data_IF_826195221763
#
_entry.id   IF_826195221763
#
_cell.length_a   1.000
_cell.length_b   1.000
_cell.length_c   1.000
_cell.angle_alpha   90.00
_cell.angle_beta   90.00
_cell.angle_gamma   90.00
#
_symmetry.space_group_name_H-M   'P 1'
#
loop_
_entity.id
_entity.type
_entity.pdbx_description
1 polymer ?
#
# COMPACT_ATOMS: atom_id res chain seq x y z
N UNK A 1 48.35 3.67 25.04
CA UNK A 1 47.33 3.99 23.98
C UNK A 1 46.21 4.74 25.17
N UNK A 2 46.23 6.65 24.55
CA UNK A 2 45.32 6.97 25.32
C UNK A 2 43.83 6.95 24.93
N UNK A 3 43.04 7.04 25.26
CA UNK A 3 41.52 7.72 24.91
C UNK A 3 41.46 9.27 24.86
N UNK A 4 41.17 10.10 23.74
CA UNK A 4 40.52 11.22 24.19
C UNK A 4 39.17 11.54 24.96
N UNK A 5 39.43 12.66 25.81
CA UNK A 5 38.40 13.56 26.02
C UNK A 5 37.78 14.13 25.47
N UNK A 6 36.51 14.59 25.26
CA UNK A 6 36.24 15.36 24.84
C UNK A 6 34.87 16.58 25.40
N UNK A 7 34.82 17.58 25.39
CA UNK A 7 34.03 18.66 26.47
C UNK A 7 32.90 18.82 26.30
N UNK A 8 32.05 19.24 27.46
CA UNK A 8 30.88 19.72 27.34
C UNK A 8 30.48 21.20 27.18
N UNK A 9 29.41 21.33 25.83
CA UNK A 9 29.01 22.79 25.54
C UNK A 9 27.40 22.92 25.96
N UNK A 10 27.08 23.56 26.97
CA UNK A 10 25.69 24.59 26.99
C UNK A 10 24.37 23.96 26.84
N UNK A 11 23.92 24.38 27.66
CA UNK A 11 22.18 23.94 27.76
C UNK A 11 21.65 25.50 27.27
N UNK A 12 20.62 25.43 26.64
CA UNK A 12 19.91 26.68 26.30
C UNK A 12 18.43 26.31 26.73
N UNK A 13 17.63 27.43 27.31
CA UNK A 13 15.89 27.14 28.07
C UNK A 13 15.12 27.18 26.73
N UNK A 14 14.37 26.40 26.20
CA UNK A 14 12.99 27.13 25.41
C UNK A 14 12.35 27.51 26.47
N UNK A 15 11.40 28.58 26.23
CA UNK A 15 10.40 29.10 26.81
C UNK A 15 9.20 28.73 25.77
N UNK A 16 7.88 28.49 26.25
CA UNK A 16 6.78 28.67 25.68
C UNK A 16 6.31 29.27 24.18
N UNK A 17 5.37 28.39 23.42
CA UNK A 17 4.88 28.57 22.27
C UNK A 17 3.35 28.26 22.19
N UNK A 18 2.60 28.69 22.74
CA UNK A 18 1.07 28.54 22.39
C UNK A 18 0.69 29.54 20.66
N UNK A 19 0.61 28.35 20.12
CA UNK A 19 -0.12 29.07 18.88
C UNK A 19 -1.86 28.07 18.53
N UNK A 20 -2.55 28.73 18.37
CA UNK A 20 -3.98 28.16 17.85
C UNK A 20 -4.44 28.76 16.79
N UNK A 21 -3.78 27.47 15.84
CA UNK A 21 -4.31 27.72 14.02
C UNK A 21 -5.68 27.65 13.92
N UNK A 22 -6.97 28.28 13.29
CA UNK A 22 -8.16 28.35 12.80
C UNK A 22 -8.00 28.33 11.41
N UNK A 23 -7.80 27.45 10.36
CA UNK A 23 -7.91 27.25 9.16
C UNK A 23 -8.87 27.58 8.55
N UNK A 24 -9.22 28.87 8.01
CA UNK A 24 -10.17 29.02 6.72
C UNK A 24 -9.62 28.25 5.30
N UNK A 25 -10.66 27.97 4.46
CA UNK A 25 -10.81 27.72 3.45
C UNK A 25 -9.39 28.73 2.15
N UNK A 26 -9.16 27.69 1.40
CA UNK A 26 -7.59 28.44 0.28
C UNK A 26 -8.36 28.89 -0.70
N UNK A 27 -7.83 30.12 -1.02
CA UNK A 27 -8.15 30.79 -2.17
C UNK A 27 -7.82 30.13 -3.59
N UNK A 28 -8.70 30.45 -4.50
CA UNK A 28 -8.72 29.70 -6.02
C UNK A 28 -7.53 30.88 -6.93
N UNK A 29 -6.77 30.27 -7.44
CA UNK A 29 -6.32 31.17 -8.31
C UNK A 29 -6.75 31.45 -9.94
N UNK A 30 -6.56 32.88 -10.01
CA UNK A 30 -7.26 33.08 -11.65
C UNK A 30 -6.53 33.84 -12.71
N UNK A 31 -5.29 33.35 -12.79
CA UNK A 31 -4.20 33.86 -13.63
C UNK A 31 -4.12 33.13 -14.79
N UNK A 32 -3.77 33.57 -16.21
CA UNK A 32 -3.51 32.55 -17.25
C UNK A 32 -1.84 32.93 -16.97
N UNK A 33 -1.20 32.04 -16.97
CA UNK A 33 0.24 31.74 -17.31
C UNK A 33 0.98 32.62 -18.22
N UNK A 34 2.26 33.50 -17.97
CA UNK A 34 2.62 34.22 -19.03
C UNK A 34 4.08 33.23 -19.76
N UNK A 35 4.09 33.53 -20.79
CA UNK A 35 5.08 32.90 -21.51
C UNK A 35 6.30 32.10 -21.22
N UNK A 36 7.08 32.91 -19.71
CA UNK A 36 7.85 32.99 -19.29
C UNK A 36 7.93 31.12 -18.83
N UNK A 37 6.59 31.45 -18.07
CA UNK A 37 6.63 30.10 -17.23
C UNK A 37 6.60 28.72 -18.34
N UNK A 38 6.15 28.48 -19.33
CA UNK A 38 6.15 27.44 -20.37
C UNK A 38 7.82 27.52 -20.76
N UNK A 39 8.46 28.59 -21.24
CA UNK A 39 10.13 28.10 -21.23
C UNK A 39 10.91 27.44 -20.68
N UNK A 40 10.55 27.74 -19.29
CA UNK A 40 11.12 27.23 -18.73
C UNK A 40 10.73 25.49 -17.81
N UNK A 41 9.92 24.93 -18.40
CA UNK A 41 9.22 23.68 -18.68
C UNK A 41 9.43 22.50 -19.49
N UNK A 42 10.43 23.46 -20.66
CA UNK A 42 10.80 22.81 -22.04
C UNK A 42 12.32 22.70 -22.43
N UNK A 43 12.72 22.69 -21.55
CA UNK A 43 15.06 22.78 -21.09
C UNK A 43 14.92 21.96 -20.08
N UNK A 44 15.01 20.54 -19.88
CA UNK A 44 15.34 19.98 -19.36
C UNK A 44 17.22 19.47 -20.26
N UNK A 45 17.82 20.72 -19.29
CA UNK A 45 19.72 19.52 -18.83
C UNK A 45 20.50 20.61 -18.16
N UNK A 46 19.89 21.81 -17.38
CA UNK A 46 20.78 22.88 -16.68
C UNK A 46 20.11 22.88 -15.13
N UNK A 47 19.34 22.41 -14.41
CA UNK A 47 19.26 22.56 -13.34
C UNK A 47 18.93 21.01 -12.16
N UNK A 48 20.24 20.86 -11.65
CA UNK A 48 20.27 19.86 -10.73
C UNK A 48 19.80 20.49 -9.67
N UNK A 49 18.34 19.64 -8.76
CA UNK A 49 17.68 20.55 -7.81
C UNK A 49 16.02 20.93 -7.79
N UNK A 50 15.29 20.46 -8.65
CA UNK A 50 13.60 20.84 -8.99
C UNK A 50 13.46 21.39 -7.42
N UNK A 51 14.10 20.87 -6.54
CA UNK A 51 13.50 21.20 -5.22
C UNK A 51 13.87 22.96 -4.71
N UNK A 52 14.82 23.51 -5.51
CA UNK A 52 15.01 25.10 -5.13
C UNK A 52 13.29 25.99 -6.25
N UNK A 53 13.05 25.51 -6.78
CA UNK A 53 11.71 25.86 -7.84
C UNK A 53 10.50 26.35 -6.68
N UNK A 54 10.43 24.81 -6.44
CA UNK A 54 9.12 25.22 -5.13
C UNK A 54 9.37 25.72 -4.46
N UNK A 55 10.34 26.01 -3.78
CA UNK A 55 10.09 27.18 -2.41
C UNK A 55 10.56 28.51 -2.35
N UNK A 56 11.40 29.10 -3.24
CA UNK A 56 11.77 30.22 -4.14
C UNK A 56 13.08 30.41 -3.20
N UNK A 57 13.63 30.05 -2.46
CA UNK A 57 14.78 30.46 -1.86
C UNK A 57 16.05 30.92 -2.19
N UNK A 58 16.03 32.52 -1.98
CA UNK A 58 17.72 32.62 -2.66
C UNK A 58 18.85 31.55 -1.96
N UNK A 59 19.82 32.20 -2.38
CA UNK A 59 21.18 31.09 -1.90
C UNK A 59 21.82 31.49 -0.17
N UNK A 60 21.03 32.71 0.36
CA UNK A 60 20.86 32.61 1.36
C UNK A 60 19.72 32.20 2.62
N UNK A 61 18.51 31.81 1.73
CA UNK A 61 17.42 31.08 2.73
C UNK A 61 16.46 32.59 3.07
N UNK A 62 16.51 33.48 2.81
CA UNK A 62 15.18 34.57 2.33
C UNK A 62 14.23 34.61 1.70
N UNK A 63 13.19 34.93 2.53
CA UNK A 63 11.53 35.08 1.52
C UNK A 63 11.33 36.48 0.79
N UNK A 64 11.20 36.64 -0.34
CA UNK A 64 11.52 37.64 -0.97
C UNK A 64 9.79 37.65 -1.29
N UNK A 65 8.70 38.57 -0.89
CA UNK A 65 7.46 39.00 -1.60
C UNK A 65 7.21 39.50 -3.03
N UNK A 66 6.92 39.18 -4.12
CA UNK A 66 7.01 39.99 -5.27
C UNK A 66 5.40 39.84 -5.62
N UNK A 67 4.91 41.89 -5.40
CA UNK A 67 3.57 41.67 -6.26
C UNK A 67 2.91 42.88 -5.16
N UNK A 68 2.88 44.32 -5.96
CA UNK A 68 1.88 45.03 -5.09
C UNK A 68 0.45 44.85 -4.92
N UNK A 69 -0.22 44.81 -3.57
CA UNK A 69 -1.19 44.58 -3.03
C UNK A 69 -2.64 45.53 -4.02
N UNK A 70 -3.42 45.23 -4.08
CA UNK A 70 -4.91 45.97 -4.72
C UNK A 70 -5.22 46.38 -3.16
N UNK A 71 -6.21 47.28 -2.57
CA UNK A 71 -7.37 47.89 -1.75
C UNK A 71 -8.53 46.43 -1.53
N UNK A 72 -8.85 46.00 -0.53
CA UNK A 72 -10.12 45.17 0.14
C UNK A 72 -11.02 46.30 0.24
N UNK A 73 -12.31 46.38 -0.15
CA UNK A 73 -13.29 47.30 0.51
C UNK A 73 -14.29 45.78 0.46
N UNK A 74 -14.41 45.78 2.62
CA UNK A 74 -14.99 44.62 3.09
C UNK A 74 -16.34 45.64 3.51
N UNK A 75 -17.89 44.36 3.24
CA UNK A 75 -18.89 44.42 3.43
C UNK A 75 -19.22 42.62 4.37
N UNK A 76 -19.84 43.04 5.22
CA UNK A 76 -19.84 41.90 6.59
C UNK A 76 -20.61 41.47 6.13
N UNK A 77 -21.12 40.17 6.04
CA UNK A 77 -22.07 38.88 5.47
C UNK A 77 -22.22 38.15 6.67
N UNK A 78 -24.03 37.88 7.27
CA UNK A 78 -24.08 37.85 8.70
C UNK A 78 -23.73 36.01 8.87
N UNK A 79 -23.75 35.60 10.51
CA UNK A 79 -24.00 34.37 10.60
C UNK A 79 -25.49 33.94 10.28
N UNK A 80 -25.45 32.32 9.60
CA UNK A 80 -26.54 31.55 9.86
C UNK A 80 -26.08 30.54 10.63
N UNK A 81 -27.07 30.05 11.50
CA UNK A 81 -26.66 28.78 12.23
C UNK A 81 -27.61 27.67 11.26
N UNK A 82 -26.63 27.01 11.02
CA UNK A 82 -27.79 26.07 10.26
C UNK A 82 -28.14 24.68 11.50
N UNK A 83 -28.95 24.29 11.58
CA UNK A 83 -29.77 23.32 12.55
C UNK A 83 -29.34 22.34 12.37
N UNK A 84 -28.92 21.29 12.56
CA UNK A 84 -28.76 19.65 12.32
C UNK A 84 -30.20 19.07 12.23
N UNK A 85 -30.53 18.42 11.27
CA UNK A 85 -31.51 17.41 10.74
C UNK A 85 -31.22 16.02 11.47
N UNK A 86 -31.61 15.39 12.72
CA UNK A 86 -31.62 14.15 13.03
C UNK A 86 -32.47 13.43 11.95
N UNK A 87 -31.99 12.11 11.48
CA UNK A 87 -32.55 11.40 10.24
C UNK A 87 -33.23 10.18 11.73
N UNK A 88 -34.33 10.09 11.86
CA UNK A 88 -35.06 9.44 12.20
C UNK A 88 -34.79 7.92 11.14
N UNK A 89 -34.61 7.14 11.70
CA UNK A 89 -34.62 5.31 11.34
C UNK A 89 -35.78 5.07 10.95
N UNK A 90 -36.38 4.75 9.90
CA UNK A 90 -37.25 4.19 9.23
C UNK A 90 -37.25 2.65 9.27
N UNK A 91 -37.79 2.02 10.39
CA UNK A 91 -37.88 0.53 10.64
C UNK A 91 -38.54 0.15 9.57
N UNK A 92 -37.82 -0.87 8.96
CA UNK A 92 -38.53 -1.90 7.69
C UNK A 92 -38.26 -3.15 8.24
N UNK A 93 -39.01 -3.81 8.62
CA UNK A 93 -38.54 -5.46 9.17
C UNK A 93 -38.58 -6.33 7.77
N UNK A 94 -37.00 -6.61 7.59
CA UNK A 94 -36.43 -7.72 6.23
C UNK A 94 -36.12 -8.77 7.55
N UNK A 95 -36.73 -9.38 7.15
CA UNK A 95 -35.94 -11.08 7.54
C UNK A 95 -34.47 -11.39 7.41
N UNK A 96 -33.85 -12.21 8.14
CA UNK A 96 -32.49 -12.05 8.07
C UNK A 96 -32.45 -12.72 6.92
N UNK A 97 -32.67 -13.71 6.32
CA UNK A 97 -32.57 -14.60 4.87
C UNK A 97 -32.38 -13.67 3.62
N UNK A 98 -33.00 -12.50 3.63
CA UNK A 98 -33.21 -11.74 2.33
C UNK A 98 -31.81 -10.90 2.70
N UNK A 99 -31.18 -10.32 3.18
CA UNK A 99 -30.50 -9.85 3.44
C UNK A 99 -28.99 -10.48 3.51
N UNK A 100 -28.85 -11.58 3.53
CA UNK A 100 -27.48 -12.53 3.28
C UNK A 100 -27.56 -12.61 1.80
N UNK A 101 -28.39 -12.50 0.44
CA UNK A 101 -28.73 -12.51 -0.51
C UNK A 101 -27.51 -11.46 -1.27
N UNK A 102 -28.26 -10.61 -0.76
CA UNK A 102 -27.43 -9.25 -1.29
C UNK A 102 -26.15 -8.55 -1.08
N UNK A 103 -25.30 -9.24 -0.02
CA UNK A 103 -23.93 -8.67 0.65
C UNK A 103 -23.38 -9.42 -0.53
N UNK A 104 -22.98 -9.11 -2.02
CA UNK A 104 -21.66 -9.21 -2.77
C UNK A 104 -20.58 -8.87 -2.45
N UNK A 105 -20.68 -8.55 -1.19
CA UNK A 105 -18.77 -7.68 -1.09
C UNK A 105 -18.29 -9.10 0.17
N UNK A 106 -17.29 -8.98 -0.21
CA UNK A 106 -16.39 -10.00 0.31
C UNK A 106 -15.98 -9.17 1.66
N UNK A 107 -16.46 -10.30 2.53
CA UNK A 107 -15.77 -9.72 3.90
C UNK A 107 -14.38 -10.16 4.23
N UNK A 108 -13.42 -9.10 4.42
CA UNK A 108 -12.18 -9.62 4.31
C UNK A 108 -11.63 -9.73 5.44
N UNK A 109 -12.22 -9.95 7.05
CA UNK A 109 -11.82 -10.39 7.72
C UNK A 109 -11.87 -12.24 7.67
N UNK A 110 -12.64 -12.60 6.45
CA UNK A 110 -12.25 -13.69 5.75
C UNK A 110 -11.53 -14.25 5.04
N UNK A 111 -10.90 -15.91 5.16
CA UNK A 111 -10.06 -16.28 4.24
C UNK A 111 -10.32 -15.92 2.68
N UNK A 112 -9.81 -16.06 2.26
CA UNK A 112 -9.54 -15.90 0.81
C UNK A 112 -9.41 -17.34 0.41
N UNK A 113 -10.37 -17.92 -0.37
CA UNK A 113 -9.83 -19.57 -0.22
C UNK A 113 -10.86 -19.55 -2.25
N UNK A 114 -10.16 -20.94 -2.50
CA UNK A 114 -10.97 -21.46 -3.86
C UNK A 114 -9.91 -21.82 -5.04
N UNK A 115 -10.05 -21.99 -5.62
CA UNK A 115 -9.22 -22.80 -7.08
C UNK A 115 -8.71 -22.11 -7.36
N UNK A 116 -8.52 -20.94 -7.79
CA UNK A 116 -7.28 -19.88 -8.04
C UNK A 116 -6.65 -19.10 -7.04
N UNK A 117 -6.74 -19.94 -5.73
CA UNK A 117 -6.06 -19.21 -4.80
C UNK A 117 -4.65 -20.12 -3.96
N UNK A 118 -3.88 -19.39 -3.95
CA UNK A 118 -2.82 -20.65 -3.39
C UNK A 118 -3.29 -20.85 -1.70
N UNK A 119 -3.06 -22.12 -1.14
CA UNK A 119 -3.10 -22.68 -0.09
C UNK A 119 -2.25 -21.54 1.14
N UNK A 120 -2.74 -21.24 2.00
CA UNK A 120 -2.24 -20.93 3.51
C UNK A 120 -1.50 -21.41 4.02
N UNK A 121 -0.45 -20.95 4.76
CA UNK A 121 0.07 -21.76 5.64
C UNK A 121 -0.67 -21.77 7.03
N UNK A 122 -0.77 -23.33 7.41
CA UNK A 122 -1.86 -23.82 8.34
C UNK A 122 -1.60 -22.86 9.55
N UNK A 123 -0.78 -22.43 10.05
CA UNK A 123 -0.47 -21.65 11.38
C UNK A 123 -0.97 -20.42 11.41
N UNK A 124 -0.91 -19.90 9.87
CA UNK A 124 -1.28 -18.23 9.49
C UNK A 124 -3.11 -18.38 9.47
N UNK A 125 -3.36 -19.42 8.59
CA UNK A 125 -5.14 -19.32 8.84
C UNK A 125 -5.44 -19.42 10.10
N UNK A 126 -4.85 -20.41 11.34
CA UNK A 126 -5.33 -20.47 12.30
C UNK A 126 -5.20 -19.40 13.39
N UNK A 127 -3.77 -18.50 12.84
CA UNK A 127 -3.80 -17.42 13.57
C UNK A 127 -4.68 -16.34 13.41
N UNK A 128 -5.22 -16.47 11.79
CA UNK A 128 -5.77 -15.45 11.45
C UNK A 128 -7.32 -15.43 11.98
N UNK A 129 -8.14 -16.82 12.00
CA UNK A 129 -9.21 -17.05 12.67
C UNK A 129 -9.22 -16.57 14.04
N UNK A 130 -8.22 -16.72 15.24
CA UNK A 130 -8.26 -16.22 16.05
C UNK A 130 -7.87 -14.85 16.79
N UNK A 131 -7.86 -14.01 15.43
CA UNK A 131 -7.77 -12.21 15.29
C UNK A 131 -9.03 -11.84 16.70
N UNK A 132 -8.42 -11.22 17.74
CA UNK A 132 -9.49 -10.05 18.25
C UNK A 132 -9.76 -8.88 17.53
N UNK A 133 -10.70 -8.62 17.03
CA UNK A 133 -11.29 -7.94 15.76
C UNK A 133 -12.15 -7.02 17.02
N UNK A 134 -11.85 -6.46 18.14
CA UNK A 134 -12.13 -5.69 19.04
C UNK A 134 -11.05 -4.59 19.41
N UNK A 135 -10.56 -5.52 19.90
CA UNK A 135 -8.89 -4.60 19.96
C UNK A 135 -8.47 -4.15 19.25
N UNK A 136 -8.71 -2.49 19.10
CA UNK A 136 -8.31 -2.02 18.26
C UNK A 136 -7.38 -0.55 19.01
N UNK A 137 -6.46 -0.85 18.32
CA UNK A 137 -5.42 0.95 18.91
C UNK A 137 -6.00 2.01 18.77
N UNK A 138 -6.22 2.71 20.33
CA UNK A 138 -6.94 3.56 20.55
C UNK A 138 -6.69 4.72 19.41
N UNK A 139 -5.57 5.10 18.92
CA UNK A 139 -4.71 5.35 18.07
C UNK A 139 -4.66 4.77 16.93
N UNK A 140 -5.00 4.58 15.15
CA UNK A 140 -4.79 3.94 14.60
C UNK A 140 -3.36 4.57 13.38
N UNK A 141 -2.46 3.51 13.08
CA UNK A 141 -1.35 4.31 12.31
C UNK A 141 -1.88 5.08 11.08
N UNK A 142 -0.91 6.19 10.87
CA UNK A 142 -1.02 7.26 9.69
C UNK A 142 -1.41 6.70 8.38
N UNK A 143 -2.26 7.25 7.58
CA UNK A 143 -2.33 6.85 6.64
C UNK A 143 -2.02 5.90 5.47
N UNK A 144 -0.45 6.42 5.45
CA UNK A 144 0.69 5.84 4.58
C UNK A 144 1.00 4.66 5.12
N UNK A 145 0.50 4.43 6.46
CA UNK A 145 1.25 3.07 6.92
C UNK A 145 -0.01 1.70 6.63
N UNK A 146 -1.65 2.73 7.32
CA UNK A 146 -2.55 1.96 7.04
C UNK A 146 -2.77 1.55 5.76
N UNK A 147 -2.49 1.85 4.50
CA UNK A 147 -2.91 1.70 2.79
C UNK A 147 -2.49 0.22 2.88
N UNK A 148 -2.55 -0.05 1.65
CA UNK A 148 -2.15 -0.99 0.87
C UNK A 148 -1.06 -1.02 0.03
N UNK A 149 0.04 -1.79 0.12
CA UNK A 149 1.46 -1.54 -0.56
C UNK A 149 0.92 -2.29 -2.36
N UNK A 150 0.06 -3.23 -2.09
CA UNK A 150 -0.08 -4.18 -2.85
C UNK A 150 -2.00 -4.10 -3.31
N UNK A 151 -2.49 -4.67 -4.53
CA UNK A 151 -3.49 -4.32 -4.58
C UNK A 151 -3.90 -5.75 -3.36
N UNK A 152 -5.33 -5.90 -2.82
CA UNK A 152 -5.70 -6.74 -2.15
C UNK A 152 -6.24 -8.07 -3.18
N UNK A 153 -5.63 -9.00 -2.67
CA UNK A 153 -5.87 -10.25 -3.51
C UNK A 153 -7.43 -10.50 -4.13
N UNK A 154 -8.31 -10.43 -3.01
CA UNK A 154 -9.32 -10.33 -3.29
C UNK A 154 -10.32 -9.64 -4.16
N UNK A 155 -9.82 -8.41 -4.40
CA UNK A 155 -9.80 -7.27 -5.64
C UNK A 155 -9.40 -8.05 -7.11
N UNK A 156 -8.21 -8.65 -7.27
CA UNK A 156 -8.03 -9.41 -8.18
C UNK A 156 -8.68 -10.12 -8.82
N UNK A 157 -9.59 -11.26 -8.12
CA UNK A 157 -10.50 -13.09 -8.14
C UNK A 157 -11.27 -12.55 -7.81
N UNK A 158 -12.15 -12.14 -6.69
CA UNK A 158 -13.56 -12.30 -6.30
C UNK A 158 -14.62 -11.96 -7.07
N UNK A 159 -14.07 -11.18 -7.73
CA UNK A 159 -14.93 -10.91 -9.33
C UNK A 159 -15.18 -11.59 -10.33
N UNK A 160 -16.22 -12.54 -10.22
CA UNK A 160 -15.90 -13.38 -11.56
C UNK A 160 -16.31 -12.19 -12.74
N UNK A 161 -16.40 -11.37 -13.05
CA UNK A 161 -17.13 -10.49 -14.27
C UNK A 161 -15.64 -9.66 -14.32
N UNK A 162 -15.12 -9.27 -13.22
CA UNK A 162 -13.61 -8.14 -13.53
C UNK A 162 -12.44 -9.38 -13.18
N UNK A 163 -12.15 -10.28 -12.58
CA UNK A 163 -11.25 -11.30 -12.54
C UNK A 163 -10.08 -11.39 -13.17
N UNK A 164 -10.50 -11.40 -14.84
CA UNK A 164 -9.56 -11.30 -16.36
C UNK A 164 -8.70 -10.49 -16.30
N UNK A 165 -9.90 -9.24 -16.52
CA UNK A 165 -9.37 -7.81 -16.45
C UNK A 165 -8.40 -7.53 -15.13
N UNK A 166 -8.74 -7.69 -14.36
CA UNK A 166 -8.07 -6.92 -12.74
C UNK A 166 -6.86 -7.88 -12.60
N UNK A 167 -6.55 -9.01 -13.14
CA UNK A 167 -5.11 -9.90 -13.34
C UNK A 167 -4.56 -9.42 -14.54
N UNK A 168 -4.90 -9.20 -15.55
CA UNK A 168 -3.88 -8.79 -16.68
C UNK A 168 -3.55 -6.51 -16.66
N UNK A 169 -4.42 -6.35 -16.01
CA UNK A 169 -3.98 -5.08 -15.57
C UNK A 169 -3.12 -5.04 -14.10
N UNK A 170 -3.22 -5.52 -13.60
CA UNK A 170 -2.19 -5.95 -12.24
C UNK A 170 -0.68 -6.36 -12.87
N UNK A 171 -0.77 -7.00 -13.80
CA UNK A 171 0.18 -7.40 -14.44
C UNK A 171 1.39 -6.70 -15.75
N UNK A 172 0.36 -5.43 -15.75
CA UNK A 172 1.04 -4.32 -16.74
C UNK A 172 1.58 -3.26 -16.03
N UNK A 173 1.12 -3.32 -14.80
CA UNK A 173 1.41 -2.37 -13.64
C UNK A 173 2.62 -2.72 -12.64
N UNK A 174 2.61 -4.48 -12.83
CA UNK A 174 2.98 -4.88 -11.77
C UNK A 174 4.32 -3.95 -11.02
N UNK A 175 5.23 -4.29 -11.94
CA UNK A 175 7.13 -3.96 -12.69
C UNK A 175 7.49 -2.04 -12.04
N UNK A 176 6.35 -1.40 -12.55
CA UNK A 176 6.01 -0.22 -12.04
C UNK A 176 5.35 -0.05 -10.12
N UNK A 177 4.73 -0.86 -9.99
CA UNK A 177 4.14 -0.80 -8.35
C UNK A 177 5.30 -1.26 -7.76
N UNK A 178 5.89 -1.86 -8.16
CA UNK A 178 7.49 -2.72 -7.41
C UNK A 178 8.65 -1.85 -7.65
N UNK A 179 8.82 -1.46 -8.72
CA UNK A 179 10.46 -0.09 -8.20
C UNK A 179 9.80 0.68 -7.50
N UNK A 180 8.32 1.45 -7.55
CA UNK A 180 7.84 2.24 -6.57
C UNK A 180 8.38 2.46 -4.83
N UNK A 181 8.01 0.97 -4.52
CA UNK A 181 8.19 0.80 -3.53
C UNK A 181 9.72 0.15 -2.60
N UNK A 182 10.43 -0.30 -3.75
CA UNK A 182 11.57 -0.02 -3.71
C UNK A 182 12.63 1.42 -3.62
N UNK A 183 11.64 2.29 -4.37
CA UNK A 183 12.33 3.71 -4.30
C UNK A 183 11.55 4.45 -2.95
N UNK A 184 10.83 3.96 -2.57
CA UNK A 184 9.44 4.43 -1.29
C UNK A 184 10.85 3.70 0.16
N UNK A 185 11.40 2.62 -0.11
CA UNK A 185 12.00 1.88 0.73
C UNK A 185 13.55 2.39 1.11
N UNK A 186 14.04 2.92 -0.20
CA UNK A 186 15.72 3.96 -0.24
C UNK A 186 15.32 5.04 0.11
N UNK A 187 14.06 5.50 0.63
CA UNK A 187 13.70 6.76 0.76
C UNK A 187 13.99 7.26 2.76
N UNK A 188 14.49 8.85 2.37
CA UNK A 188 15.15 8.95 4.15
C UNK A 188 14.17 8.58 5.32
N UNK A 189 12.86 8.50 4.91
CA UNK A 189 11.47 7.66 5.94
C UNK A 189 11.84 6.47 5.50
N UNK A 190 12.17 5.80 4.52
CA UNK A 190 12.11 4.03 4.15
C UNK A 190 11.01 3.26 4.30
N UNK A 191 9.97 3.89 4.65
CA UNK A 191 8.26 3.52 4.99
C UNK A 191 7.71 3.35 3.44
N UNK A 192 7.56 2.15 3.10
CA UNK A 192 6.90 1.80 1.80
C UNK A 192 5.34 2.06 2.02
N UNK A 193 5.14 3.02 0.99
CA UNK A 193 3.84 4.20 1.30
C UNK A 193 2.50 2.98 0.58
N UNK A 194 1.66 3.40 1.62
CA UNK A 194 0.50 2.30 0.94
C UNK A 194 -0.65 3.13 0.45
N UNK A 195 -1.48 2.55 -0.25
CA UNK A 195 -2.55 3.63 -0.98
C UNK A 195 -3.89 2.59 -0.51
N UNK A 196 -5.12 3.63 -0.62
CA UNK A 196 -6.37 3.13 -0.35
C UNK A 196 -7.04 2.17 -1.37
N UNK A 197 -7.84 1.28 -0.60
CA UNK A 197 -8.24 0.09 -2.28
C UNK A 197 -9.31 0.95 -3.36
N UNK A 198 -9.60 2.02 -2.76
CA UNK A 198 -9.95 2.92 -3.67
C UNK A 198 -9.32 3.21 -4.91
N UNK A 199 -8.04 3.90 -4.57
CA UNK A 199 -7.20 4.00 -5.98
C UNK A 199 -6.57 2.60 -6.54
N UNK A 200 -6.41 1.16 -5.53
CA UNK A 200 -6.61 0.62 -5.82
C UNK A 200 -7.38 -0.02 -7.52
N UNK A 201 -8.53 0.32 -6.95
CA UNK A 201 -9.48 0.05 -8.06
C UNK A 201 -9.70 1.07 -9.05
N UNK A 202 -9.64 1.75 -8.95
CA UNK A 202 -8.76 3.41 -9.66
C UNK A 202 -8.21 2.54 -11.13
N UNK A 203 -6.87 2.05 -11.02
CA UNK A 203 -5.95 1.64 -11.40
C UNK A 203 -6.31 0.25 -12.07
N UNK A 204 -6.74 -0.19 -11.76
CA UNK A 204 -6.83 -1.88 -11.84
C UNK A 204 -8.49 -1.63 -12.87
N UNK A 205 -9.25 -0.97 -12.35
CA UNK A 205 -10.64 -0.57 -13.06
C UNK A 205 -10.10 0.01 -14.39
N UNK A 206 -9.72 0.48 -14.93
CA UNK A 206 -9.42 1.46 -15.99
C UNK A 206 -9.62 0.70 -16.70
N UNK A 207 -11.20 1.31 -17.32
CA UNK A 207 -11.34 1.24 -19.09
C UNK A 207 -11.19 2.08 -20.17
N UNK A 208 -9.68 2.26 -20.59
CA UNK A 208 -9.44 3.05 -21.26
C UNK A 208 -10.45 3.22 -22.81
N UNK A 209 -11.16 3.96 -22.63
CA UNK A 209 -11.96 4.72 -23.60
C UNK A 209 -11.73 5.80 -24.33
N UNK A 210 -11.15 5.65 -25.89
CA UNK A 210 -10.34 7.09 -26.83
C UNK A 210 -11.10 8.12 -25.69
N UNK A 211 -12.24 8.42 -25.49
CA UNK A 211 -13.04 9.85 -24.91
C UNK A 211 -12.33 10.13 -23.55
N UNK A 212 -11.33 9.92 -22.76
CA UNK A 212 -10.38 10.34 -21.78
C UNK A 212 -9.18 11.52 -22.90
N UNK A 213 -8.80 10.59 -23.64
CA UNK A 213 -7.74 11.29 -24.60
C UNK A 213 -8.14 12.25 -25.38
N UNK A 214 -9.34 12.78 -25.59
CA UNK A 214 -9.71 14.01 -26.13
C UNK A 214 -10.01 14.77 -25.41
N UNK A 215 -10.61 14.02 -23.81
CA UNK A 215 -10.54 15.23 -22.68
C UNK A 215 -9.28 16.05 -22.17
N UNK A 216 -8.42 15.35 -22.35
CA UNK A 216 -7.08 16.17 -22.08
C UNK A 216 -6.27 16.84 -23.11
N UNK A 217 -7.26 16.81 -24.13
CA UNK A 217 -6.24 17.82 -25.79
C UNK A 217 -8.00 19.00 -26.10
N UNK A 218 -8.88 18.76 -25.46
CA UNK A 218 -10.08 19.85 -25.96
C UNK A 218 -10.06 21.46 -24.85
N UNK A 219 -9.21 21.87 -24.85
CA UNK A 219 -9.59 23.57 -24.40
C UNK A 219 -10.86 24.07 -24.12
N UNK A 220 -12.02 23.75 -24.86
CA UNK A 220 -12.91 24.06 -25.08
C UNK A 220 -14.57 23.06 -24.99
N UNK A 221 -14.95 23.08 -23.81
CA UNK A 221 -16.45 23.27 -23.67
C UNK A 221 -17.25 23.49 -22.28
N UNK A 222 -17.65 24.43 -22.13
CA UNK A 222 -18.90 25.17 -21.10
C UNK A 222 -19.46 23.78 -21.01
N UNK A 223 -19.73 22.94 -19.85
CA UNK A 223 -21.48 22.85 -19.16
C UNK A 223 -21.04 21.88 -18.01
N UNK A 224 -21.48 22.55 -16.75
CA UNK A 224 -22.03 21.96 -15.28
C UNK A 224 -21.27 20.88 -15.66
N UNK A 225 -20.04 20.65 -14.52
CA UNK A 225 -19.59 18.88 -14.05
C UNK A 225 -21.26 18.37 -13.06
N UNK A 226 -21.69 17.40 -13.23
CA UNK A 226 -22.16 16.58 -12.32
C UNK A 226 -20.60 16.57 -11.15
N UNK A 227 -20.52 16.72 -9.63
CA UNK A 227 -19.59 16.80 -8.84
C UNK A 227 -18.72 15.45 -8.49
N UNK A 228 -19.42 14.42 -9.06
CA UNK A 228 -19.14 12.95 -9.01
C UNK A 228 -18.08 12.63 -10.09
N UNK A 229 -18.32 13.10 -11.23
CA UNK A 229 -17.54 13.11 -12.34
C UNK A 229 -16.47 13.75 -12.43
N UNK A 230 -16.57 15.10 -11.72
CA UNK A 230 -14.93 15.72 -11.26
C UNK A 230 -14.52 14.88 -10.25
N UNK A 231 -14.58 14.14 -9.26
CA UNK A 231 -14.03 13.87 -8.12
C UNK A 231 -13.59 12.45 -8.55
N UNK A 232 -14.57 11.80 -9.51
CA UNK A 232 -13.50 10.63 -10.13
C UNK A 232 -12.51 10.29 -11.26
N UNK A 233 -13.05 12.11 -11.60
CA UNK A 233 -11.62 11.68 -12.47
C UNK A 233 -10.38 12.58 -11.86
N UNK A 234 -10.45 13.36 -10.24
CA UNK A 234 -9.68 13.41 -9.33
C UNK A 234 -9.11 12.66 -8.91
N UNK A 235 -9.78 11.62 -8.99
CA UNK A 235 -9.22 10.23 -7.81
C UNK A 235 -8.72 9.37 -9.11
N UNK A 236 -9.12 9.27 -10.60
CA UNK A 236 -8.14 8.79 -11.68
C UNK A 236 -6.50 9.71 -11.74
N UNK A 237 -6.61 10.88 -12.06
CA UNK A 237 -5.48 11.96 -12.09
C UNK A 237 -4.36 11.30 -10.89
N UNK A 238 -4.89 11.31 -9.26
CA UNK A 238 -4.17 10.91 -8.70
C UNK A 238 -3.41 9.51 -8.67
N UNK A 239 -4.52 8.39 -9.33
CA UNK A 239 -3.82 6.56 -9.09
C UNK A 239 -2.87 6.91 -10.78
N UNK A 240 -3.22 7.94 -10.94
CA UNK A 240 -2.08 7.63 -12.49
C UNK A 240 -0.68 8.47 -11.81
N UNK A 241 -1.05 9.42 -11.27
CA UNK A 241 0.17 10.25 -10.79
C UNK A 241 0.89 9.34 -9.44
N UNK A 242 0.84 8.42 -8.94
CA UNK A 242 1.18 7.24 -8.41
C UNK A 242 1.44 5.97 -8.74
N UNK A 243 0.87 5.75 -9.78
CA UNK A 243 1.48 4.02 -10.62
C UNK A 243 1.77 4.12 -11.67
N UNK A 244 1.98 5.50 -11.97
CA UNK A 244 1.74 5.69 -13.58
C UNK A 244 0.98 5.76 -14.48
N UNK A 245 1.17 6.12 -15.92
CA UNK A 245 0.15 5.93 -16.76
C UNK A 245 -0.13 4.38 -17.28
N UNK A 246 -0.98 3.86 -16.60
CA UNK A 246 -0.99 2.57 -17.08
C UNK A 246 -0.95 2.51 -19.11
N UNK A 247 -0.44 1.02 -19.72
CA UNK A 247 -0.47 1.62 -21.02
C UNK A 247 -1.95 0.93 -20.97
N UNK A 248 -2.00 1.74 -22.72
CA UNK A 248 -3.62 1.35 -23.38
C UNK A 248 -3.77 -0.31 -23.44
N UNK A 249 -5.06 -0.70 -21.96
CA UNK A 249 -5.32 -1.86 -22.13
C UNK A 249 -5.61 -2.71 -23.16
N UNK A 250 -6.14 -1.81 -24.71
CA UNK A 250 -6.94 -1.97 -25.55
C UNK A 250 -5.54 -2.33 -26.51
N UNK A 251 -4.47 -1.70 -26.34
CA UNK A 251 -2.97 -2.44 -27.31
C UNK A 251 -2.61 -3.03 -26.64
N UNK A 252 -2.57 -3.38 -25.60
CA UNK A 252 -2.31 -4.92 -25.11
C UNK A 252 -3.12 -6.36 -25.44
N UNK A 253 -2.57 -6.68 -26.25
CA UNK A 253 -3.09 -8.21 -26.38
C UNK A 253 -2.44 -9.46 -25.31
N UNK A 254 -1.54 -9.07 -24.98
CA UNK A 254 -0.84 -9.57 -23.78
C UNK A 254 0.27 -9.64 -23.19
N UNK A 255 0.32 -9.65 -22.09
CA UNK A 255 1.09 -9.70 -21.00
C UNK A 255 2.39 -10.68 -20.32
N UNK A 256 3.35 -10.16 -20.02
CA UNK A 256 4.43 -11.29 -19.30
C UNK A 256 4.73 -11.54 -18.28
N UNK A 257 4.66 -12.55 -17.55
CA UNK A 257 4.56 -13.13 -16.45
C UNK A 257 5.41 -14.75 -16.26
N UNK A 258 6.86 -13.87 -15.61
CA UNK A 258 8.16 -15.03 -15.78
C UNK A 258 8.55 -15.52 -16.87
N UNK A 259 8.99 -14.74 -17.83
CA UNK A 259 9.41 -15.11 -19.31
C UNK A 259 7.79 -15.87 -20.43
N UNK A 260 6.94 -15.95 -19.81
CA UNK A 260 5.48 -16.24 -20.44
C UNK A 260 4.61 -14.98 -20.92
N UNK A 261 4.49 -15.07 -22.21
CA UNK A 261 3.25 -14.32 -23.18
C UNK A 261 2.13 -14.77 -22.28
N UNK A 262 1.55 -13.88 -21.80
CA UNK A 262 -0.58 -14.73 -21.27
C UNK A 262 -1.25 -13.68 -22.17
N UNK A 263 -2.13 -14.40 -23.16
CA UNK A 263 -2.85 -13.39 -23.72
C UNK A 263 -4.02 -12.94 -23.19
N UNK A 264 -4.56 -11.56 -23.27
CA UNK A 264 -6.10 -11.32 -22.75
C UNK A 264 -6.95 -12.57 -22.71
N UNK A 265 -8.06 -12.14 -22.11
CA UNK A 265 -8.92 -13.29 -21.81
C UNK A 265 -8.64 -15.02 -21.91
N UNK A 266 -7.21 -15.36 -21.50
CA UNK A 266 -6.84 -16.62 -21.25
C UNK A 266 -6.52 -17.41 -19.82
N UNK A 267 -6.47 -15.93 -19.11
CA UNK A 267 -6.25 -16.43 -17.39
C UNK A 267 -6.78 -17.78 -16.82
N UNK A 268 -8.01 -17.71 -17.03
CA UNK A 268 -8.60 -18.38 -16.62
C UNK A 268 -9.50 -19.70 -17.44
N UNK A 269 -8.71 -19.45 -18.64
CA UNK A 269 -9.11 -20.79 -19.94
C UNK A 269 -7.97 -22.03 -19.76
N UNK A 270 -6.40 -21.49 -19.14
CA UNK A 270 -5.46 -22.45 -19.08
C UNK A 270 -5.42 -22.75 -17.26
N UNK A 271 -4.76 -23.69 -16.89
CA UNK A 271 -4.52 -24.60 -16.00
C UNK A 271 -4.45 -23.26 -14.70
N UNK A 272 -5.03 -23.34 -13.61
CA UNK A 272 -5.47 -22.63 -12.20
C UNK A 272 -4.47 -22.35 -11.83
N UNK A 273 -2.91 -22.86 -12.07
CA UNK A 273 -1.55 -22.74 -11.26
C UNK A 273 -1.02 -21.49 -11.82
N UNK A 274 -1.66 -21.12 -13.17
CA UNK A 274 -0.72 -19.62 -13.19
C UNK A 274 -1.15 -18.37 -12.53
N UNK A 275 -2.96 -18.37 -11.90
CA UNK A 275 -3.58 -17.66 -11.74
C UNK A 275 -2.63 -17.82 -10.17
N UNK A 276 -3.18 -18.91 -9.79
CA UNK A 276 -2.48 -19.04 -8.46
C UNK A 276 -1.18 -18.61 -8.21
N UNK A 277 -0.02 -18.52 -9.15
CA UNK A 277 1.32 -18.10 -9.08
C UNK A 277 1.61 -16.42 -9.08
N UNK A 278 0.27 -16.04 -10.08
CA UNK A 278 0.14 -14.55 -9.72
C UNK A 278 -0.72 -14.16 -8.32
N UNK A 279 -1.31 -14.88 -7.78
CA UNK A 279 -2.11 -14.57 -6.47
C UNK A 279 -0.97 -14.17 -5.21
N UNK A 280 -0.17 -15.77 -5.14
CA UNK A 280 0.85 -16.19 -4.65
C UNK A 280 1.87 -14.92 -4.34
N UNK A 281 2.38 -14.20 -5.64
CA UNK A 281 3.02 -13.58 -5.94
C UNK A 281 2.96 -12.06 -5.07
N UNK A 282 1.60 -11.92 -5.57
CA UNK A 282 0.74 -10.08 -4.88
C UNK A 282 0.75 -10.46 -3.37
N UNK A 283 0.72 -11.66 -2.36
CA UNK A 283 0.55 -12.54 -1.44
C UNK A 283 2.16 -12.28 -0.67
N UNK A 284 2.61 -12.60 -1.19
CA UNK A 284 4.68 -12.84 -0.67
C UNK A 284 4.79 -11.57 -0.39
N UNK A 285 4.35 -10.21 -1.83
CA UNK A 285 5.16 -8.79 -1.28
C UNK A 285 4.38 -7.92 -0.31
N UNK A 286 2.63 -8.05 -0.41
CA UNK A 286 1.71 -7.51 0.38
C UNK A 286 2.68 -7.94 1.77
N UNK A 287 2.76 -8.94 1.61
CA UNK A 287 3.04 -10.16 3.36
C UNK A 287 4.26 -8.94 3.77
N UNK A 288 5.03 -9.18 2.94
CA UNK A 288 6.88 -9.01 3.28
C UNK A 288 6.83 -7.03 3.30
N UNK A 289 6.30 -6.24 2.51
CA UNK A 289 6.02 -4.82 2.54
C UNK A 289 5.10 -4.44 3.77
N UNK A 290 4.38 -5.49 4.23
CA UNK A 290 3.24 -4.91 5.09
C UNK A 290 4.60 -5.01 6.53
N UNK A 291 4.92 -6.03 6.40
CA UNK A 291 5.76 -6.69 8.02
C UNK A 291 6.72 -5.55 7.68
N UNK A 292 7.34 -4.82 6.70
CA UNK A 292 8.18 -3.86 7.26
C UNK A 292 7.84 -2.21 7.59
N UNK A 293 6.14 -2.21 6.60
CA UNK A 293 5.74 -1.59 7.23
C UNK A 293 5.23 -1.40 8.76
N UNK A 294 4.82 -2.49 8.89
CA UNK A 294 4.18 -2.50 10.72
C UNK A 294 5.48 -2.67 11.27
N UNK A 295 6.75 -3.15 11.19
CA UNK A 295 7.61 -2.90 12.35
C UNK A 295 8.30 -1.64 12.45
N UNK A 296 8.37 -0.61 10.94
CA UNK A 296 9.10 0.87 11.50
C UNK A 296 7.78 1.41 11.80
N UNK A 297 6.53 1.36 11.65
CA UNK A 297 6.00 2.11 12.41
C UNK A 297 5.75 1.35 14.27
N UNK A 298 5.75 -0.02 14.63
CA UNK A 298 5.81 -0.23 15.82
C UNK A 298 7.98 0.20 16.48
N UNK A 299 8.12 0.20 15.30
CA UNK A 299 9.77 0.01 16.51
C UNK A 299 10.46 1.47 15.64
N UNK A 300 10.27 2.47 15.75
CA UNK A 300 11.06 3.78 14.64
C UNK A 300 12.23 3.86 15.15
N UNK A 301 12.60 3.94 16.76
CA UNK A 301 13.67 3.83 16.73
C UNK A 301 14.63 3.18 16.93
N UNK A 302 14.66 1.51 17.09
CA UNK A 302 15.49 0.71 16.29
C UNK A 302 15.90 0.48 14.83
N UNK A 303 14.77 1.25 13.77
CA UNK A 303 15.26 1.61 12.58
C UNK A 303 16.63 2.70 12.56
N UNK A 304 16.32 3.45 13.26
CA UNK A 304 17.62 4.44 13.74
C UNK A 304 18.86 3.68 14.35
N UNK A 305 18.70 3.20 14.98
CA UNK A 305 19.74 2.20 15.68
C UNK A 305 20.60 1.13 15.00
N UNK A 306 19.56 -0.03 14.84
CA UNK A 306 20.21 -1.21 14.17
C UNK A 306 19.25 -1.54 12.86
N UNK A 307 19.41 -0.70 12.31
CA UNK A 307 18.53 -0.92 10.91
C UNK A 307 18.67 -2.36 10.46
N UNK A 308 20.34 -2.60 10.07
CA UNK A 308 20.76 -3.89 9.42
C UNK A 308 20.17 -5.12 10.23
N UNK A 309 20.29 -5.32 11.75
CA UNK A 309 19.99 -5.97 12.61
C UNK A 309 18.20 -6.22 11.81
N UNK A 310 17.56 -5.52 11.95
CA UNK A 310 16.04 -5.41 11.24
C UNK A 310 15.87 -5.55 10.06
N UNK A 311 16.65 -5.19 8.83
CA UNK A 311 16.48 -6.30 8.00
C UNK A 311 16.83 -7.22 7.20
N UNK A 312 18.08 -7.63 8.35
CA UNK A 312 18.56 -9.34 7.74
C UNK A 312 17.24 -10.25 8.96
N UNK A 313 16.95 -9.54 9.72
CA UNK A 313 15.45 -10.53 10.69
C UNK A 313 14.65 -10.77 9.52
N UNK A 314 14.15 -9.86 9.25
CA UNK A 314 13.55 -9.83 7.81
C UNK A 314 13.31 -10.50 6.63
N UNK A 315 15.18 -9.98 6.55
CA UNK A 315 15.30 -11.20 5.01
C UNK A 315 15.35 -12.36 5.36
N UNK A 316 15.53 -12.90 6.65
CA UNK A 316 15.26 -14.16 7.22
C UNK A 316 14.01 -14.75 7.12
N UNK A 317 12.91 -13.77 8.05
CA UNK A 317 11.61 -14.31 7.60
C UNK A 317 10.98 -14.75 6.50
N UNK A 318 11.41 -14.17 5.20
CA UNK A 318 10.97 -14.11 3.98
C UNK A 318 11.71 -15.02 2.90
N UNK A 319 13.05 -15.64 3.51
CA UNK A 319 13.63 -16.71 2.97
C UNK A 319 14.92 -15.85 1.86
N UNK A 320 14.64 -14.68 2.31
CA UNK A 320 15.68 -13.71 0.82
C UNK A 320 16.84 -13.36 1.30
N UNK A 321 17.82 -12.95 0.55
CA UNK A 321 19.50 -12.31 0.76
C UNK A 321 18.88 -10.89 1.13
N UNK A 322 17.51 -10.15 0.56
CA UNK A 322 17.56 -9.02 0.96
C UNK A 322 15.96 -8.69 0.85
N UNK A 323 15.51 -8.53 2.13
CA UNK A 323 13.80 -8.20 1.34
C UNK A 323 13.56 -7.13 1.59
N UNK A 324 14.49 -5.72 0.73
CA UNK A 324 14.53 -4.87 0.06
C UNK A 324 14.20 -5.05 -1.79
N UNK A 325 14.69 -6.26 -1.93
CA UNK A 325 14.77 -6.60 -3.51
C UNK A 325 13.93 -7.11 -3.86
N UNK A 326 12.98 -6.76 -4.90
CA UNK A 326 11.89 -7.92 -5.42
C UNK A 326 12.78 -8.25 -6.57
N UNK A 327 12.55 -9.32 -6.18
CA UNK A 327 13.59 -10.18 -7.49
C UNK A 327 12.86 -11.34 -8.31
N UNK A 328 12.98 -11.57 -9.56
CA UNK A 328 11.96 -12.53 -10.24
C UNK A 328 12.54 -13.90 -10.39
N UNK A 329 13.17 -14.26 -9.15
CA UNK A 329 13.29 -15.44 -8.51
C UNK A 329 12.64 -16.62 -9.06
N UNK A 330 13.21 -18.01 -9.22
CA UNK A 330 11.94 -19.18 -9.39
C UNK A 330 10.96 -19.42 -8.81
N UNK A 331 9.90 -19.94 -9.11
CA UNK A 331 8.66 -20.01 -8.20
C UNK A 331 9.46 -21.01 -6.84
N UNK A 332 10.02 -20.94 -5.55
CA UNK A 332 10.14 -21.91 -4.91
C UNK A 332 9.65 -22.04 -3.27
N UNK A 333 9.89 -23.07 -2.60
CA UNK A 333 9.02 -22.74 -1.20
C UNK A 333 10.61 -22.18 -0.34
N UNK A 334 10.20 -21.20 0.25
CA UNK A 334 11.46 -20.55 1.44
C UNK A 334 10.82 -19.97 2.38
N UNK A 335 11.59 -19.20 3.54
CA UNK A 335 10.99 -18.90 4.68
C UNK A 335 10.23 -19.21 5.43
N UNK A 336 8.91 -18.46 5.87
CA UNK A 336 7.59 -18.79 6.53
C UNK A 336 7.56 -20.55 5.70
N UNK A 337 7.31 -20.36 4.45
CA UNK A 337 6.49 -21.67 3.11
C UNK A 337 7.23 -22.23 3.36
N UNK A 338 9.08 -22.71 3.58
CA UNK A 338 9.73 -23.66 3.03
C UNK A 338 9.44 -25.27 3.27
N UNK A 339 9.51 -25.98 2.61
CA UNK A 339 9.48 -27.22 2.64
C UNK A 339 10.18 -28.01 3.78
N UNK A 340 11.49 -26.83 3.45
CA UNK A 340 12.68 -27.25 4.48
C UNK A 340 11.84 -26.97 6.07
N UNK A 341 11.51 -28.32 7.02
CA UNK A 341 11.23 -27.69 8.64
C UNK A 341 12.14 -26.70 9.64
N UNK A 342 13.77 -26.81 8.98
CA UNK A 342 14.92 -26.17 9.86
C UNK A 342 14.65 -24.55 8.88
N UNK A 343 14.67 -24.75 7.45
CA UNK A 343 14.49 -23.11 7.36
C UNK A 343 13.02 -22.51 7.74
N UNK A 344 12.41 -23.39 7.80
CA UNK A 344 10.95 -23.13 7.98
C UNK A 344 11.20 -22.34 9.47
N UNK A 345 11.50 -23.18 10.74
CA UNK A 345 11.59 -22.90 11.61
C UNK A 345 13.13 -21.66 12.25
N UNK A 346 13.39 -21.20 11.34
CA UNK A 346 14.76 -19.79 11.29
C UNK A 346 14.00 -18.93 11.14
N UNK A 347 12.52 -19.23 9.84
CA UNK A 347 11.96 -17.76 9.56
C UNK A 347 10.98 -17.68 10.93
N UNK A 348 10.88 -18.69 11.70
CA UNK A 348 9.53 -18.74 13.16
C UNK A 348 10.79 -17.78 13.88
N UNK A 349 11.45 -18.22 14.00
CA UNK A 349 12.59 -17.23 15.12
C UNK A 349 12.99 -15.82 14.84
N UNK A 350 13.21 -15.78 13.88
CA UNK A 350 13.66 -14.58 13.44
C UNK A 350 12.34 -13.24 13.12
N UNK A 351 11.20 -14.20 13.09
CA UNK A 351 9.73 -13.37 13.37
C UNK A 351 9.81 -12.84 14.73
N UNK A 352 9.48 -14.08 15.71
CA UNK A 352 9.80 -13.99 16.51
C UNK A 352 10.85 -12.89 17.77
N UNK A 353 11.81 -13.00 17.28
CA UNK A 353 13.43 -11.89 17.55
C UNK A 353 12.67 -10.35 17.16
N UNK A 354 11.96 -10.22 15.98
CA UNK A 354 11.63 -9.14 15.24
C UNK A 354 10.33 -8.44 16.12
N UNK A 355 9.97 -9.23 16.42
CA UNK A 355 8.39 -8.64 17.23
C UNK A 355 8.49 -8.58 18.73
N UNK A 356 10.05 -9.13 19.24
CA UNK A 356 10.08 -8.80 20.89
C UNK A 356 9.96 -7.20 20.92
N UNK A 357 10.59 -6.39 20.68
CA UNK A 357 10.37 -5.06 21.11
C UNK A 357 8.72 -4.19 20.66
N UNK A 358 8.03 -5.08 20.08
CA UNK A 358 6.88 -4.49 19.73
C UNK A 358 5.60 -4.44 20.75
N UNK A 359 4.65 -3.42 21.44
CA UNK A 359 4.03 -3.71 22.09
C UNK A 359 3.60 -4.85 22.11
N UNK A 360 2.83 -5.42 23.79
CA UNK A 360 2.48 -6.38 24.03
C UNK A 360 0.57 -6.61 23.60
N UNK A 361 0.59 -7.19 22.67
CA UNK A 361 -0.57 -7.76 21.99
C UNK A 361 -2.05 -8.48 22.88
N UNK A 362 -1.35 -8.84 23.91
CA UNK A 362 -2.37 -9.64 24.84
C UNK A 362 -2.91 -10.52 24.61
N UNK A 363 -2.21 -11.89 25.32
CA UNK A 363 -3.05 -13.11 24.43
C UNK A 363 -2.00 -14.33 25.76
N UNK A 364 -2.23 -15.49 25.33
CA UNK A 364 -1.40 -16.42 26.42
C UNK A 364 0.19 -16.44 25.54
N UNK A 365 0.72 -16.87 26.67
CA UNK A 365 2.44 -17.12 26.45
C UNK A 365 2.49 -18.13 25.60
N UNK A 366 3.04 -18.67 24.76
CA UNK A 366 3.00 -20.08 23.98
C UNK A 366 4.76 -20.42 24.46
N UNK A 367 4.14 -21.54 24.60
CA UNK A 367 6.08 -22.64 24.86
C UNK A 367 6.98 -22.61 23.43
N UNK A 368 8.03 -22.65 24.42
CA UNK A 368 9.32 -22.92 23.10
C UNK A 368 9.70 -24.44 23.20
N UNK A 369 8.93 -24.79 23.82
CA UNK A 369 9.26 -26.20 23.97
C UNK A 369 8.83 -27.18 22.47
N UNK A 370 7.28 -26.67 22.77
CA UNK A 370 6.35 -27.77 21.76
C UNK A 370 6.03 -26.25 20.37
N UNK A 371 6.67 -27.20 19.39
CA UNK A 371 7.64 -26.15 18.10
C UNK A 371 5.85 -25.80 17.27
N UNK A 372 5.07 -26.40 17.38
CA UNK A 372 3.54 -26.45 17.08
C UNK A 372 3.16 -24.88 17.67
N UNK A 373 2.96 -25.18 18.83
CA UNK A 373 2.45 -24.54 19.66
C UNK A 373 3.14 -22.77 19.55
N UNK A 374 4.39 -23.22 19.23
CA UNK A 374 5.24 -21.55 19.44
C UNK A 374 4.82 -20.96 17.39
N UNK A 375 5.02 -21.92 16.70
CA UNK A 375 4.99 -21.54 15.68
C UNK A 375 3.48 -20.73 15.53
N UNK A 376 2.42 -21.50 16.05
CA UNK A 376 0.93 -20.87 16.47
C UNK A 376 1.25 -19.59 17.21
N UNK A 377 1.96 -19.05 18.11
CA UNK A 377 2.06 -18.24 19.06
C UNK A 377 2.71 -16.77 18.41
N UNK A 378 3.51 -17.26 17.59
CA UNK A 378 4.26 -16.65 16.84
C UNK A 378 3.28 -15.42 15.58
N UNK A 379 2.74 -16.81 14.81
CA UNK A 379 1.71 -15.96 13.53
C UNK A 379 0.37 -15.20 14.59
N UNK A 380 0.08 -15.56 15.78
CA UNK A 380 -1.18 -15.45 16.32
C UNK A 380 -0.47 -13.48 16.60
N UNK A 381 0.48 -13.57 17.24
CA UNK A 381 1.21 -12.22 17.60
C UNK A 381 1.13 -11.09 16.86
N UNK A 382 1.52 -11.92 15.58
CA UNK A 382 2.06 -11.06 14.15
C UNK A 382 0.57 -10.79 13.99
N UNK A 383 -0.36 -11.50 13.91
CA UNK A 383 -1.71 -10.96 13.23
C UNK A 383 -2.57 -10.27 14.06
N UNK A 384 -2.78 -10.19 15.64
CA UNK A 384 -2.96 -9.43 15.99
C UNK A 384 -2.36 -8.19 16.60
N UNK A 385 -0.90 -7.85 16.08
CA UNK A 385 -0.32 -6.58 16.13
C UNK A 385 -0.42 -5.71 14.96
N UNK A 386 -0.80 -6.54 13.73
CA UNK A 386 -1.22 -5.70 12.51
C UNK A 386 -2.32 -5.42 12.59
N UNK A 387 -3.53 -5.96 12.98
CA UNK A 387 -4.48 -5.63 13.06
C UNK A 387 -4.80 -4.50 13.64
N UNK A 388 -3.69 -4.52 15.10
CA UNK A 388 -4.21 -3.32 16.30
C UNK A 388 -4.03 -2.03 15.59
N UNK A 389 -2.90 -2.06 14.85
CA UNK A 389 -1.87 -1.36 14.49
C UNK A 389 -2.29 -0.53 13.27
N UNK A 390 -3.14 -1.20 12.55
CA UNK A 390 -3.64 -0.76 10.85
C UNK A 390 -4.92 -1.32 10.62
N UNK A 391 -5.92 -1.62 11.81
CA UNK A 391 -7.23 -1.44 11.69
C UNK A 391 -7.71 -2.33 10.37
N UNK A 392 -7.20 -3.03 10.05
CA UNK A 392 -7.32 -4.39 8.80
C UNK A 392 -6.41 -5.47 8.73
N UNK A 393 -7.48 -6.59 8.40
CA UNK A 393 -7.07 -8.05 8.08
C UNK A 393 -5.04 -7.79 7.78
N UNK A 394 -4.37 -8.79 8.20
CA UNK A 394 -3.05 -8.89 7.01
C UNK A 394 -3.85 -9.87 6.14
N UNK A 395 -2.62 -9.24 4.82
CA UNK A 395 -2.06 -10.17 3.77
C UNK A 395 -1.52 -11.63 4.41
N UNK A 396 -2.46 -12.56 4.06
CA UNK A 396 -1.38 -13.45 4.95
C UNK A 396 -0.66 -14.46 3.83
N UNK A 397 0.88 -14.83 4.54
CA UNK A 397 1.85 -15.61 3.80
C UNK A 397 1.08 -17.03 3.02
N UNK A 398 1.38 -17.04 1.67
CA UNK A 398 1.32 -18.39 0.96
C UNK A 398 2.10 -19.42 0.89
N UNK A 399 1.62 -20.71 0.95
CA UNK A 399 2.42 -21.73 0.14
C UNK A 399 2.92 -21.81 -1.36
N UNK A 400 3.55 -22.52 -1.57
CA UNK A 400 4.10 -21.92 -2.97
C UNK A 400 2.94 -23.07 -3.68
N UNK A 401 2.19 -22.43 -4.96
CA UNK A 401 1.66 -23.09 -5.94
C UNK A 401 2.58 -23.96 -6.70
N UNK A 402 2.46 -25.22 -6.25
CA UNK A 402 3.79 -26.13 -6.94
C UNK A 402 3.07 -27.15 -7.57
N UNK A 403 3.13 -27.51 -9.36
CA UNK A 403 2.65 -29.04 -9.86
C UNK A 403 3.37 -29.88 -9.22
N UNK A 404 2.31 -31.11 -8.53
CA UNK A 404 2.93 -32.54 -7.98
C UNK A 404 4.54 -32.48 -8.42
N UNK A 405 5.49 -32.44 -7.41
CA UNK A 405 6.79 -32.56 -6.90
C UNK A 405 7.99 -34.07 -7.96
N UNK A 406 6.64 -34.51 -9.25
CA UNK A 406 7.78 -35.03 -9.84
C UNK A 406 8.36 -34.87 -11.13
N UNK A 407 7.93 -33.29 -11.50
CA UNK A 407 8.50 -33.09 -12.81
C UNK A 407 8.87 -31.28 -11.93
N UNK A 408 10.02 -30.81 -11.97
CA UNK A 408 10.26 -29.67 -11.77
C UNK A 408 10.46 -28.91 -13.11
N UNK A 409 9.32 -28.17 -13.90
CA UNK A 409 9.53 -27.56 -14.90
C UNK A 409 8.16 -27.62 -15.78
N UNK A 410 7.89 -26.23 -15.32
CA UNK A 410 6.45 -25.49 -14.94
C UNK A 410 6.43 -25.86 -16.71
N UNK A 411 4.65 -26.33 -17.20
CA UNK A 411 4.95 -26.80 -18.47
C UNK A 411 4.17 -25.67 -19.34
N UNK A 412 4.91 -24.35 -19.46
CA UNK A 412 4.46 -23.14 -20.15
C UNK A 412 5.83 -23.74 -21.56
N UNK A 413 5.52 -24.10 -22.16
CA UNK A 413 6.01 -24.94 -23.27
C UNK A 413 6.41 -23.02 -24.14
N UNK A 414 7.36 -23.08 -24.34
CA UNK A 414 7.91 -22.10 -25.27
C UNK A 414 6.85 -21.63 -26.39
#
# INVERSE_FOLDING_TARGET
MECPTYDRVKQVTHADCIITEDWGLPARYSGTPGEESHAAASSLNKYGDLEKYFYELDGRGDLHPVGERGEIQGTPAAFHKVKSRSRKAKNTDRSPEVAQALSTVRNKWHELVGDFIPLTIPHWSKAFKAINKDDRAVLVAPKHFTGYRFPDPGMLVFSEVRREKNLFNWLLIRDASVRRLMHDIASEDGVPRGYSNELWRMILGVEFSEADRTAASSSDVAKLPNSRNSAHADRRRAAIAIFGQPPDSHNHTEVQWRGHAVPWGSFFKHDPLLVQEVLWDVHQYSFQFDLIALDRYLCPTQWKTDAHIRECLISEVVGCDSCFIVRENPIRSYGLGSDDDKERMQSYRSLDELMKPWPPTGGPAYSIIDQLEYRDGVARRFCQAFSKAFGRPPILPKLVPLRNHLHCTLPYKR
#
